data_IF_580174792516
#
_entry.id   IF_580174792516
#
_cell.length_a   1.000
_cell.length_b   1.000
_cell.length_c   1.000
_cell.angle_alpha   90.00
_cell.angle_beta   90.00
_cell.angle_gamma   90.00
#
_symmetry.space_group_name_H-M   'P 1'
#
loop_
_entity.id
_entity.type
_entity.pdbx_description
1 polymer ?
#
# COMPACT_ATOMS: atom_id res chain seq x y z
N UNK A 1 18.00 17.59 -1.72
CA UNK A 1 17.43 16.60 -1.55
C UNK A 1 16.16 16.49 -2.45
N UNK A 2 16.22 15.25 -3.84
CA UNK A 2 15.01 15.26 -4.41
C UNK A 2 14.05 14.45 -3.89
N UNK A 3 12.98 15.07 -4.50
CA UNK A 3 11.95 13.88 -3.76
C UNK A 3 10.94 13.30 -5.18
N UNK A 4 10.65 12.04 -5.51
CA UNK A 4 9.46 11.85 -6.69
C UNK A 4 8.66 10.54 -5.84
N UNK A 5 6.87 11.19 -6.04
CA UNK A 5 6.28 10.82 -5.47
C UNK A 5 5.49 9.85 -6.51
N UNK A 6 5.40 8.75 -6.64
CA UNK A 6 5.03 7.69 -7.57
C UNK A 6 3.98 6.80 -7.57
N UNK A 7 2.49 7.30 -7.93
CA UNK A 7 1.12 6.22 -7.87
C UNK A 7 1.23 5.39 -8.72
N UNK A 8 0.77 3.79 -8.28
CA UNK A 8 0.92 3.01 -8.68
C UNK A 8 -0.75 2.52 -9.36
N UNK A 9 -1.68 3.13 -8.71
CA UNK A 9 -2.95 3.05 -8.69
C UNK A 9 -4.04 4.32 -9.14
N UNK A 10 -5.14 4.51 -9.36
CA UNK A 10 -5.97 5.49 -9.52
C UNK A 10 -6.47 5.86 -8.42
N UNK A 11 -6.81 7.20 -7.91
CA UNK A 11 -7.80 7.78 -6.90
C UNK A 11 -8.51 7.03 -6.21
N UNK A 12 -8.16 6.61 -5.18
CA UNK A 12 -9.68 6.21 -4.21
C UNK A 12 -9.48 4.69 -4.46
N UNK A 13 -8.98 4.22 -5.19
CA UNK A 13 -8.57 2.53 -5.77
C UNK A 13 -8.49 1.66 -4.35
N UNK A 14 -7.84 2.06 -3.54
CA UNK A 14 -7.49 1.87 -2.06
C UNK A 14 -8.29 1.94 -0.48
N UNK A 15 -9.60 3.11 -1.07
CA UNK A 15 -10.42 3.51 -0.07
C UNK A 15 -11.73 2.18 0.06
N UNK A 16 -11.45 1.19 0.00
CA UNK A 16 -12.40 0.17 0.10
C UNK A 16 -13.12 -0.17 1.32
N UNK A 17 -14.42 0.12 1.40
CA UNK A 17 -15.46 0.11 2.80
C UNK A 17 -15.99 -1.44 2.96
N UNK A 18 -15.72 -1.99 1.81
CA UNK A 18 -16.83 -3.45 1.89
C UNK A 18 -15.55 -4.16 0.60
N UNK A 19 -15.75 -6.06 0.87
CA UNK A 19 -15.16 -6.83 0.30
C UNK A 19 -13.67 -6.74 0.15
N UNK A 20 -13.28 -5.92 1.02
CA UNK A 20 -11.84 -5.98 1.46
C UNK A 20 -10.76 -6.84 0.70
N UNK A 21 -10.91 -7.95 1.18
CA UNK A 21 -10.39 -9.23 0.55
C UNK A 21 -9.98 -8.64 -0.89
N UNK A 22 -11.13 -8.99 -1.63
CA UNK A 22 -11.22 -9.32 -2.87
C UNK A 22 -10.78 -7.75 -3.77
N UNK A 23 -10.99 -6.76 -3.23
CA UNK A 23 -10.27 -5.29 -3.87
C UNK A 23 -9.27 -4.95 -3.83
N UNK A 24 -8.99 -5.35 -2.44
CA UNK A 24 -7.38 -5.11 -2.08
C UNK A 24 -6.65 -6.10 -2.87
N UNK A 25 -6.52 -7.29 -2.49
CA UNK A 25 -6.18 -8.38 -3.36
C UNK A 25 -6.05 -8.45 -4.97
N UNK A 26 -6.87 -7.57 -5.67
CA UNK A 26 -7.33 -6.91 -6.93
C UNK A 26 -5.67 -5.88 -7.03
N UNK A 27 -6.33 -5.09 -6.26
CA UNK A 27 -5.26 -3.92 -5.93
C UNK A 27 -3.40 -4.30 -6.06
N UNK A 28 -3.37 -5.27 -5.39
CA UNK A 28 -2.09 -5.42 -5.21
C UNK A 28 -1.64 -6.35 -5.80
N UNK A 29 -2.63 -7.00 -6.59
CA UNK A 29 -1.70 -7.81 -7.61
C UNK A 29 -1.45 -6.39 -9.33
N UNK A 30 -2.23 -5.67 -9.17
CA UNK A 30 -2.00 -4.64 -9.97
C UNK A 30 -0.39 -4.03 -9.93
N UNK A 31 0.04 -3.58 -8.91
CA UNK A 31 0.76 -2.81 -8.48
C UNK A 31 2.03 -3.48 -8.01
N UNK A 32 1.91 -4.55 -7.79
CA UNK A 32 3.29 -5.83 -7.17
C UNK A 32 4.37 -5.73 -8.62
N UNK A 33 3.83 -5.98 -9.84
CA UNK A 33 4.86 -6.58 -10.83
C UNK A 33 5.36 -4.51 -11.39
N UNK A 34 4.58 -3.35 -11.31
CA UNK A 34 5.41 -2.09 -11.78
C UNK A 34 6.21 -2.00 -10.48
N UNK A 35 5.78 -1.75 -9.49
CA UNK A 35 6.61 -2.23 -7.93
C UNK A 35 8.05 -2.65 -7.98
N UNK A 36 7.79 -3.82 -8.73
CA UNK A 36 8.89 -5.25 -8.42
C UNK A 36 9.74 -4.03 -10.04
N UNK A 37 9.29 -3.79 -11.14
CA UNK A 37 9.97 -3.40 -12.39
C UNK A 37 10.75 -1.78 -11.49
N UNK A 38 10.28 -1.02 -10.59
CA UNK A 38 11.11 0.19 -10.51
C UNK A 38 12.09 0.12 -10.07
N UNK A 39 11.98 -1.15 -8.80
CA UNK A 39 13.51 -1.38 -7.57
C UNK A 39 14.62 -2.29 -8.59
N UNK A 40 13.90 -3.25 -9.61
CA UNK A 40 14.72 -3.65 -10.71
C UNK A 40 15.43 -2.48 -11.70
N UNK A 41 14.70 -1.24 -11.78
CA UNK A 41 15.59 -0.37 -12.80
C UNK A 41 16.47 0.55 -12.16
N UNK A 42 16.14 0.84 -10.72
CA UNK A 42 16.68 1.34 -9.82
C UNK A 42 18.41 0.89 -9.34
N UNK A 43 18.44 -0.80 -9.47
CA UNK A 43 19.66 -1.13 -9.91
C UNK A 43 20.34 -1.28 -10.87
N UNK A 44 19.97 -1.77 -11.85
CA UNK A 44 20.21 -1.45 -13.17
C UNK A 44 20.84 0.13 -13.51
N UNK A 45 20.04 0.84 -13.21
CA UNK A 45 20.72 2.20 -13.45
C UNK A 45 22.15 2.56 -12.52
N UNK A 46 22.34 1.73 -11.53
CA UNK A 46 23.03 2.12 -9.91
C UNK A 46 22.86 3.07 -9.30
N UNK A 47 21.56 3.04 -9.07
CA UNK A 47 20.92 4.73 -8.63
C UNK A 47 20.24 3.98 -7.25
N UNK A 48 20.21 2.73 -6.50
CA UNK A 48 20.13 1.99 -5.70
C UNK A 48 20.38 2.20 -4.34
N UNK A 49 21.90 2.94 -4.39
CA UNK A 49 22.16 3.03 -3.28
C UNK A 49 22.39 4.74 -2.89
N UNK A 50 22.07 5.34 -4.06
CA UNK A 50 21.27 6.68 -3.77
C UNK A 50 20.29 7.17 -3.60
N UNK A 51 19.63 6.19 -3.67
CA UNK A 51 17.90 6.19 -3.67
C UNK A 51 17.11 5.48 -2.08
N UNK A 52 16.76 6.14 -1.08
CA UNK A 52 16.15 5.54 -0.24
C UNK A 52 14.33 5.45 -1.19
N UNK A 53 14.06 4.00 -1.12
CA UNK A 53 12.44 3.41 -1.18
C UNK A 53 11.82 3.96 -0.13
N UNK A 54 10.66 4.23 -0.37
CA UNK A 54 9.70 4.40 0.96
C UNK A 54 8.47 4.10 0.41
N UNK A 55 8.06 2.54 1.17
CA UNK A 55 6.91 2.78 0.75
C UNK A 55 5.81 2.22 2.33
N UNK A 56 4.57 3.75 2.42
CA UNK A 56 3.65 3.75 3.40
C UNK A 56 2.30 3.75 2.82
N UNK A 57 1.54 3.04 3.66
CA UNK A 57 -0.12 3.19 3.98
C UNK A 57 -0.65 4.18 4.08
N UNK A 58 -1.66 5.36 3.36
CA UNK A 58 -2.34 6.24 4.70
C UNK A 58 -2.58 5.56 6.13
N UNK A 59 -3.61 4.58 5.94
CA UNK A 59 -4.17 4.10 7.45
C UNK A 59 -4.37 2.64 7.38
N UNK A 60 -4.58 1.71 8.20
CA UNK A 60 -5.06 0.43 8.61
C UNK A 60 -6.28 0.32 8.46
N UNK A 61 -6.86 -1.18 7.92
CA UNK A 61 -8.23 -1.73 8.36
C UNK A 61 -8.44 -2.18 8.90
N UNK A 62 -9.17 -2.02 10.25
CA UNK A 62 -9.20 -2.80 11.54
C UNK A 62 -10.00 -3.60 10.66
N UNK A 63 -10.14 -4.87 10.90
CA UNK A 63 -11.37 -6.04 10.52
C UNK A 63 -12.32 -5.70 11.73
N UNK A 64 -13.57 -5.22 11.61
CA UNK A 64 -14.67 -5.17 12.22
C UNK A 64 -14.74 -5.34 13.47
N UNK A 65 -14.16 -4.32 14.58
CA UNK A 65 -14.21 -4.71 15.67
C UNK A 65 -14.78 -3.60 16.39
N UNK A 66 -16.28 -2.89 16.39
CA UNK A 66 -17.02 -2.15 17.07
C UNK A 66 -18.48 -2.68 16.84
N UNK A 67 -18.56 -3.88 16.42
CA UNK A 67 -20.22 -4.20 16.20
C UNK A 67 -20.21 -5.26 17.45
N UNK A 68 -21.30 -5.25 17.45
CA UNK A 68 -21.93 -6.82 18.98
C UNK A 68 -21.91 -7.97 18.22
N UNK A 69 -22.37 -7.51 16.97
CA UNK A 69 -22.90 -8.99 16.08
C UNK A 69 -21.83 -8.70 14.72
N UNK A 70 -20.39 -9.65 14.75
CA UNK A 70 -19.56 -9.44 13.57
C UNK A 70 -20.50 -10.14 12.48
N UNK A 71 -21.37 -9.56 11.56
CA UNK A 71 -21.95 -10.19 10.26
C UNK A 71 -20.63 -9.76 9.25
N UNK A 72 -20.97 -10.55 8.26
CA UNK A 72 -19.69 -10.50 7.30
C UNK A 72 -19.78 -9.24 6.32
N UNK A 73 -20.75 -8.64 6.26
CA UNK A 73 -21.31 -7.36 5.70
C UNK A 73 -21.12 -5.96 6.53
N UNK A 74 -20.19 -6.35 7.58
CA UNK A 74 -19.71 -5.05 8.36
C UNK A 74 -18.74 -4.20 7.76
N UNK A 75 -19.27 -2.75 7.45
CA UNK A 75 -17.97 -1.80 6.52
C UNK A 75 -17.14 -1.91 7.36
N UNK A 76 -15.65 -2.40 7.27
CA UNK A 76 -14.95 -1.70 7.33
C UNK A 76 -14.42 -0.33 7.98
N UNK A 77 -13.58 0.27 9.09
CA UNK A 77 -13.66 1.26 9.51
C UNK A 77 -12.22 2.03 9.25
N UNK A 78 -11.60 2.65 8.48
CA UNK A 78 -10.16 3.40 9.20
C UNK A 78 -9.60 3.02 10.30
N UNK A 79 -8.45 2.72 10.15
CA UNK A 79 -7.83 2.40 11.57
C UNK A 79 -6.45 3.71 11.73
N UNK A 80 -6.95 4.54 12.32
CA UNK A 80 -5.91 5.90 12.36
C UNK A 80 -4.85 5.47 12.90
N UNK A 81 -4.78 4.24 13.74
CA UNK A 81 -3.98 3.88 14.55
C UNK A 81 -2.51 2.69 13.96
N UNK A 82 -3.00 2.51 13.24
CA UNK A 82 -2.12 1.63 12.43
C UNK A 82 -2.24 1.68 10.89
N UNK A 83 -0.42 2.15 10.88
CA UNK A 83 0.16 2.30 9.69
C UNK A 83 1.30 1.07 9.50
N UNK A 84 1.43 0.66 8.09
CA UNK A 84 2.44 0.15 7.67
C UNK A 84 3.72 0.92 6.60
N UNK A 85 4.76 0.62 7.36
CA UNK A 85 6.37 1.30 6.33
C UNK A 85 6.56 0.42 6.39
N UNK A 86 7.56 0.38 5.40
CA UNK A 86 8.72 -0.30 4.88
C UNK A 86 9.89 0.70 4.30
N UNK A 87 11.03 0.00 3.93
CA UNK A 87 12.44 1.25 3.55
C UNK A 87 13.03 0.21 2.64
N UNK A 88 13.71 0.76 1.74
CA UNK A 88 14.63 0.33 1.10
C UNK A 88 15.56 0.74 -0.23
N UNK A 89 16.88 0.21 -0.38
CA UNK A 89 17.69 0.80 -0.98
C UNK A 89 18.20 1.75 -0.26
N UNK A 90 19.20 2.60 -0.51
CA UNK A 90 20.11 3.31 0.36
C UNK A 90 21.27 2.75 1.27
N UNK A 91 21.76 1.75 0.64
CA UNK A 91 22.62 1.26 0.75
C UNK A 91 23.12 -0.07 0.18
#
# INVERSE_FOLDING_TARGET
>A
MRYSLVYLSDYGEWDSHNKLQELHARSCARVDRPFAGLLKDLKQRGLWDDTLVVCCTEFGRTRGWRSPTPSRSSPARPSPHGFTVWLAGAG
#
